data_IF_646914817932
#
_entry.id   IF_646914817932
#
_cell.length_a   1.000
_cell.length_b   1.000
_cell.length_c   1.000
_cell.angle_alpha   90.00
_cell.angle_beta   90.00
_cell.angle_gamma   90.00
#
_symmetry.space_group_name_H-M   'P 1'
#
loop_
_entity.id
_entity.type
_entity.pdbx_description
1 polymer ?
#
# COMPACT_ATOMS: atom_id res chain seq x y z
N UNK A 1 15.79 -14.96 -9.83
CA UNK A 1 14.50 -14.96 -10.04
C UNK A 1 14.07 -15.92 -10.30
N UNK A 2 12.58 -16.22 -9.42
CA UNK A 2 11.87 -17.51 -10.21
C UNK A 2 11.55 -16.97 -11.46
N UNK A 3 10.83 -17.53 -12.54
CA UNK A 3 10.04 -17.26 -13.53
C UNK A 3 8.57 -16.37 -12.70
N UNK A 4 8.27 -16.59 -11.86
CA UNK A 4 6.85 -16.62 -11.81
C UNK A 4 7.10 -14.68 -11.21
N UNK A 5 8.28 -14.25 -10.40
CA UNK A 5 8.35 -13.04 -9.75
C UNK A 5 8.67 -12.33 -11.33
N UNK A 6 9.26 -12.69 -12.84
CA UNK A 6 9.39 -12.09 -13.58
C UNK A 6 8.48 -11.69 -14.27
N UNK A 7 6.79 -13.12 -14.22
CA UNK A 7 5.77 -12.52 -15.07
C UNK A 7 4.83 -11.10 -14.12
N UNK A 8 5.43 -11.26 -12.71
CA UNK A 8 3.96 -10.34 -11.96
C UNK A 8 4.86 -9.00 -11.85
N UNK A 9 6.17 -9.03 -11.90
CA UNK A 9 6.96 -7.72 -12.67
C UNK A 9 6.34 -7.31 -13.65
N UNK A 10 6.50 -8.13 -14.79
CA UNK A 10 6.01 -7.51 -16.10
C UNK A 10 4.60 -6.88 -16.25
N UNK A 11 3.58 -7.75 -15.72
CA UNK A 11 2.57 -7.50 -15.20
C UNK A 11 2.13 -6.07 -14.28
N UNK A 12 2.74 -5.75 -13.65
CA UNK A 12 2.79 -4.47 -12.63
C UNK A 12 3.25 -3.03 -13.31
N UNK A 13 4.60 -3.71 -14.11
CA UNK A 13 5.05 -2.53 -15.19
C UNK A 13 3.88 -2.09 -16.01
N UNK A 14 3.22 -2.97 -16.80
CA UNK A 14 2.06 -2.38 -17.57
C UNK A 14 1.24 -1.64 -17.07
N UNK A 15 0.42 -2.27 -15.83
CA UNK A 15 -0.37 -1.72 -15.31
C UNK A 15 0.01 -0.58 -14.55
N UNK A 16 1.37 0.01 -14.51
CA UNK A 16 2.13 1.12 -13.96
C UNK A 16 1.71 2.40 -15.25
N UNK A 17 2.60 1.69 -16.48
CA UNK A 17 1.85 2.36 -17.47
C UNK A 17 0.27 2.94 -17.78
N UNK A 18 -0.64 2.31 -17.57
CA UNK A 18 -2.02 2.21 -17.66
C UNK A 18 -2.59 3.23 -17.12
N UNK A 19 -2.05 3.15 -15.54
CA UNK A 19 -2.54 3.70 -14.40
C UNK A 19 -1.68 5.45 -14.89
N UNK A 20 -1.02 5.91 -15.83
CA UNK A 20 -0.71 7.09 -15.74
C UNK A 20 -1.87 8.28 -16.41
N UNK A 21 -3.05 7.36 -17.04
CA UNK A 21 -4.13 7.80 -17.65
C UNK A 21 -5.06 8.15 -16.64
N UNK A 22 -5.43 7.91 -15.48
CA UNK A 22 -6.03 7.44 -14.85
C UNK A 22 -6.25 9.27 -13.55
N UNK A 23 -7.30 9.54 -13.72
CA UNK A 23 -7.78 11.15 -12.61
C UNK A 23 -6.72 10.40 -11.48
N UNK A 24 -6.23 12.09 -11.69
CA UNK A 24 -5.35 11.93 -10.28
C UNK A 24 -5.73 13.36 -9.34
N UNK A 25 -6.01 12.44 -7.98
CA UNK A 25 -6.48 14.07 -6.95
C UNK A 25 -5.92 13.66 -5.71
N UNK A 26 -5.38 15.25 -5.60
CA UNK A 26 -4.88 15.33 -4.42
C UNK A 26 -5.52 15.23 -3.00
N UNK A 27 -5.02 14.50 -2.03
CA UNK A 27 -5.96 14.79 -1.15
C UNK A 27 -5.47 15.21 0.69
N UNK A 28 -5.43 15.90 0.76
CA UNK A 28 -4.60 16.87 2.42
C UNK A 28 -5.36 15.62 3.48
N UNK A 29 -4.78 15.52 4.59
CA UNK A 29 -4.76 14.34 5.71
C UNK A 29 -6.04 14.99 6.04
N UNK A 30 -6.49 15.84 6.57
CA UNK A 30 -7.22 16.95 7.02
C UNK A 30 -8.52 16.24 6.60
N UNK A 31 -8.54 16.09 5.03
CA UNK A 31 -9.83 16.16 4.48
C UNK A 31 -10.48 14.73 4.14
N UNK A 32 -9.20 13.38 4.45
CA UNK A 32 -9.25 12.22 4.04
C UNK A 32 -9.89 11.92 5.29
N UNK A 33 -11.03 11.04 5.36
CA UNK A 33 -11.82 10.17 5.92
C UNK A 33 -11.21 8.38 6.25
N UNK A 34 -10.55 8.22 4.97
CA UNK A 34 -10.85 6.58 4.55
C UNK A 34 -9.42 6.74 4.65
N UNK A 35 -8.65 6.01 5.14
CA UNK A 35 -6.83 5.84 4.67
C UNK A 35 -6.91 4.17 5.13
N UNK A 36 -6.22 3.83 3.79
CA UNK A 36 -5.66 2.52 3.41
C UNK A 36 -4.35 2.54 3.77
N UNK A 37 -3.85 1.63 4.70
CA UNK A 37 -2.14 0.89 4.69
C UNK A 37 -2.11 -0.13 3.99
N UNK A 38 -1.06 -0.25 3.07
CA UNK A 38 -0.38 -1.43 2.91
C UNK A 38 0.92 -1.50 3.31
N UNK A 39 0.80 -2.86 4.22
CA UNK A 39 1.98 -3.05 5.10
C UNK A 39 2.63 -4.18 4.95
N UNK A 40 4.12 -4.80 5.61
CA UNK A 40 4.48 -6.34 5.65
C UNK A 40 4.05 -6.64 6.79
N UNK A 41 3.70 -7.94 7.01
CA UNK A 41 3.56 -8.57 8.90
C UNK A 41 4.48 -8.04 9.64
N UNK A 42 5.59 -8.08 9.22
CA UNK A 42 7.03 -7.88 10.28
C UNK A 42 6.90 -6.18 10.61
N UNK A 43 6.24 -5.92 10.31
CA UNK A 43 6.22 -4.07 10.62
C UNK A 43 4.78 -3.40 11.01
N UNK A 44 4.23 -4.60 11.56
CA UNK A 44 2.72 -4.61 12.06
C UNK A 44 2.69 -3.35 13.24
N UNK A 45 3.94 -4.20 14.48
CA UNK A 45 3.94 -3.61 15.61
C UNK A 45 4.37 -2.10 16.11
N UNK A 46 5.28 -2.10 14.63
CA UNK A 46 5.92 -0.91 14.64
C UNK A 46 5.15 0.24 14.39
N UNK A 47 4.13 0.04 13.63
CA UNK A 47 3.02 0.76 12.58
C UNK A 47 2.21 1.16 13.70
N UNK A 48 1.77 0.18 14.73
CA UNK A 48 0.49 0.50 15.16
C UNK A 48 0.38 1.19 16.28
N UNK A 49 1.20 2.13 16.82
CA UNK A 49 1.13 3.89 17.31
C UNK A 49 1.01 4.56 16.05
N UNK A 50 1.19 4.88 15.16
CA UNK A 50 0.58 5.48 14.29
C UNK A 50 -0.74 5.52 13.60
N UNK A 51 -0.96 4.09 13.52
CA UNK A 51 -2.54 3.80 12.74
C UNK A 51 -3.21 4.24 13.61
N UNK A 52 -2.87 3.86 15.26
CA UNK A 52 -4.44 4.77 16.72
C UNK A 52 -3.68 6.10 16.42
N UNK A 53 -2.87 6.96 16.28
CA UNK A 53 -2.80 8.06 16.28
C UNK A 53 -3.96 8.91 15.08
N UNK A 54 -3.64 8.30 13.88
CA UNK A 54 -4.08 8.35 13.17
C UNK A 54 -6.27 8.20 12.89
N UNK A 55 -6.51 7.21 14.11
CA UNK A 55 -7.81 6.90 14.39
C UNK A 55 -8.27 7.96 15.63
N UNK A 56 -7.47 8.56 16.74
CA UNK A 56 -7.96 9.23 17.74
C UNK A 56 -8.15 10.42 16.74
N UNK A 57 -7.40 10.56 15.53
CA UNK A 57 -7.52 12.49 15.24
C UNK A 57 -8.93 11.51 13.93
N UNK A 58 -9.84 10.81 14.63
CA UNK A 58 -11.62 10.40 13.88
C UNK A 58 -11.26 10.18 12.40
N UNK A 59 -9.90 9.29 12.01
CA UNK A 59 -9.64 8.23 10.37
C UNK A 59 -10.18 7.27 10.65
N UNK A 60 -11.28 6.86 9.60
CA UNK A 60 -11.24 5.14 9.64
C UNK A 60 -10.02 4.37 8.68
N UNK A 61 -9.30 3.66 9.35
CA UNK A 61 -7.76 2.97 8.89
C UNK A 61 -8.17 1.74 8.85
N UNK A 62 -8.13 1.41 7.81
CA UNK A 62 -7.88 -0.17 7.62
C UNK A 62 -6.16 -0.25 7.09
N UNK A 63 -6.04 -1.72 7.08
CA UNK A 63 -4.79 -2.01 6.93
C UNK A 63 -4.83 -3.47 5.82
N UNK A 64 -3.59 -3.30 4.75
CA UNK A 64 -3.50 -5.06 3.97
C UNK A 64 -2.51 -5.34 4.25
N UNK A 65 -2.25 -6.38 4.92
CA UNK A 65 -0.83 -6.65 5.67
C UNK A 65 -0.62 -7.89 4.74
N UNK A 66 0.98 -7.99 3.81
CA UNK A 66 1.50 -9.01 3.38
C UNK A 66 2.35 -10.30 4.29
N UNK A 67 1.77 -11.23 4.07
CA UNK A 67 1.92 -12.23 5.06
C UNK A 67 2.86 -13.33 4.22
N UNK A 68 4.36 -12.88 4.62
CA UNK A 68 5.28 -14.24 4.14
C UNK A 68 5.08 -15.37 4.74
N UNK A 69 5.56 -16.76 3.99
CA UNK A 69 5.36 -18.04 4.56
C UNK A 69 5.80 -18.16 6.35
N UNK A 70 6.37 -17.07 6.81
CA UNK A 70 7.27 -17.88 8.19
C UNK A 70 6.57 -16.88 9.39
N UNK A 71 5.79 -15.72 9.15
CA UNK A 71 5.07 -15.14 10.25
C UNK A 71 3.87 -15.53 10.01
N UNK A 72 3.57 -15.35 11.32
CA UNK A 72 2.17 -15.75 11.87
C UNK A 72 1.53 -14.00 12.64
N UNK A 73 0.73 -13.36 11.72
CA UNK A 73 0.48 -12.17 12.27
C UNK A 73 -1.02 -12.53 13.30
N UNK A 74 -0.93 -11.42 13.83
CA UNK A 74 -2.20 -11.31 14.64
C UNK A 74 -3.00 -10.14 13.86
N UNK A 75 -4.80 -10.74 13.66
CA UNK A 75 -5.38 -10.46 12.70
C UNK A 75 -6.36 -9.45 13.62
N UNK A 76 -6.96 -8.41 13.49
CA UNK A 76 -7.98 -7.32 13.35
C UNK A 76 -8.78 -7.00 12.63
N UNK A 77 -10.37 -7.08 13.01
CA UNK A 77 -11.67 -7.18 11.92
C UNK A 77 -11.03 -6.15 10.91
N UNK A 78 -10.16 -4.60 10.89
CA UNK A 78 -10.38 -3.47 10.04
C UNK A 78 -8.65 -3.97 9.18
N UNK A 79 -8.15 -4.95 9.34
CA UNK A 79 -7.21 -5.99 8.63
C UNK A 79 -7.40 -6.75 7.33
N UNK A 80 -7.11 -6.89 6.50
CA UNK A 80 -7.24 -7.35 5.17
C UNK A 80 -5.55 -8.35 5.38
N UNK A 81 -5.52 -9.90 5.41
CA UNK A 81 -4.28 -10.41 5.04
C UNK A 81 -4.04 -10.91 4.33
N UNK A 82 -2.84 -11.04 3.69
CA UNK A 82 -2.24 -11.31 1.94
C UNK A 82 -1.66 -12.03 1.98
N UNK A 83 -1.81 -13.36 1.88
CA UNK A 83 -0.36 -14.78 1.87
C UNK A 83 -0.06 -14.76 0.72
N UNK A 84 1.44 -15.43 1.00
CA UNK A 84 2.53 -15.18 0.00
C UNK A 84 2.08 -16.50 -1.28
N UNK A 85 1.18 -17.46 -0.10
CA UNK A 85 1.16 -18.96 -0.96
C UNK A 85 -0.62 -19.17 -1.03
N UNK A 86 -1.17 -18.95 -0.17
CA UNK A 86 -2.74 -19.20 -0.15
C UNK A 86 -3.65 -18.31 -1.15
N UNK A 87 -3.51 -17.05 -1.49
CA UNK A 87 -3.98 -16.26 -2.08
C UNK A 87 -3.54 -15.89 -3.42
N UNK A 88 -2.49 -16.77 -3.70
CA UNK A 88 -1.84 -16.24 -5.46
C UNK A 88 -2.35 -17.53 -6.40
N UNK A 89 -3.01 -16.85 -7.47
CA UNK A 89 -2.90 -18.07 -8.68
C UNK A 89 -1.89 -18.53 -9.37
N UNK A 90 -2.34 -19.74 -9.93
CA UNK A 90 -0.70 -20.46 -10.23
C UNK A 90 0.00 -19.53 -11.01
N UNK A 91 -0.09 -17.92 -11.78
CA UNK A 91 1.12 -17.35 -12.03
C UNK A 91 1.36 -16.16 -11.39
N UNK A 92 1.08 -16.56 -10.09
CA UNK A 92 1.65 -15.57 -8.91
C UNK A 92 1.02 -14.43 -8.73
N UNK A 93 -0.18 -14.22 -9.23
CA UNK A 93 -1.16 -12.82 -9.15
C UNK A 93 -1.91 -13.30 -8.10
N UNK A 94 -2.88 -12.46 -7.12
CA UNK A 94 -3.80 -12.15 -6.38
C UNK A 94 -4.80 -13.01 -6.94
N UNK A 95 -5.09 -13.74 -6.10
CA UNK A 95 -6.42 -14.20 -6.69
C UNK A 95 -7.69 -13.68 -6.76
N UNK A 96 -9.00 -13.84 -7.41
CA UNK A 96 -9.99 -12.50 -7.30
C UNK A 96 -10.84 -12.61 -6.17
N UNK A 97 -10.57 -13.68 -5.45
CA UNK A 97 -11.48 -13.53 -4.24
C UNK A 97 -10.37 -12.51 -3.20
N UNK A 98 -9.29 -12.45 -2.99
CA UNK A 98 -8.48 -11.42 -2.64
C UNK A 98 -8.62 -10.10 -3.15
N UNK A 99 -8.69 -10.38 -4.71
CA UNK A 99 -8.41 -8.75 -5.25
C UNK A 99 -9.93 -8.19 -5.31
N UNK A 100 -10.87 -8.69 -4.72
CA UNK A 100 -12.28 -8.30 -4.45
C UNK A 100 -12.07 -7.72 -3.06
N UNK A 101 -11.46 -8.55 -2.37
CA UNK A 101 -11.94 -8.21 -0.94
C UNK A 101 -11.05 -6.46 -1.02
N UNK A 102 -9.83 -6.72 -1.76
CA UNK A 102 -8.98 -5.36 -1.42
C UNK A 102 -9.61 -4.08 -1.93
N UNK A 103 -10.47 -4.44 -3.02
CA UNK A 103 -11.05 -3.15 -4.02
C UNK A 103 -11.83 -3.25 -3.31
N UNK A 104 -12.93 -3.63 -2.36
CA UNK A 104 -13.76 -3.23 -1.25
C UNK A 104 -13.38 -2.41 0.01
N UNK A 105 -12.27 -1.94 0.38
CA UNK A 105 -11.83 -1.46 0.97
C UNK A 105 -11.79 -0.01 0.57
N UNK A 106 -12.74 0.80 1.85
CA UNK A 106 -12.47 2.53 1.20
C UNK A 106 -11.48 3.19 1.41
N UNK A 107 -11.15 4.01 0.62
CA UNK A 107 -9.81 4.93 0.55
C UNK A 107 -9.67 6.16 0.18
N UNK A 108 -10.03 7.18 0.46
CA UNK A 108 -9.34 8.26 0.13
C UNK A 108 -8.06 8.70 -0.29
N UNK A 109 -7.51 8.18 1.28
CA UNK A 109 -5.66 8.07 0.40
C UNK A 109 -5.50 6.52 0.40
N UNK A 110 -4.87 6.55 -0.04
CA UNK A 110 -3.61 4.99 -0.02
C UNK A 110 -2.15 4.94 0.17
N UNK A 111 -2.09 4.53 1.29
CA UNK A 111 -0.47 4.78 1.52
C UNK A 111 0.09 3.40 1.73
N UNK A 112 0.93 3.30 0.34
CA UNK A 112 2.17 1.76 0.66
C UNK A 112 3.40 2.30 1.37
N UNK A 113 3.66 0.93 2.29
CA UNK A 113 4.78 1.16 3.12
C UNK A 113 5.77 -0.05 3.06
N UNK A 114 4.85 -1.24 1.77
CA UNK A 114 5.65 -2.23 1.48
C UNK A 114 7.20 -2.36 0.63
N UNK A 115 7.92 -3.27 0.65
CA UNK A 115 9.15 -3.03 -0.04
C UNK A 115 9.03 -2.75 -1.73
N UNK A 116 10.21 -2.42 -2.14
CA UNK A 116 9.94 -2.06 -3.67
C UNK A 116 9.88 -3.18 -4.65
N UNK A 117 10.19 -4.22 -4.01
CA UNK A 117 10.16 -5.47 -4.95
C UNK A 117 9.17 -6.53 -4.35
N UNK A 118 8.01 -5.91 -3.97
CA UNK A 118 7.16 -6.73 -3.20
C UNK A 118 6.03 -6.59 -4.48
N UNK A 119 5.90 -7.11 -5.61
CA UNK A 119 5.48 -6.93 -6.83
C UNK A 119 3.82 -7.55 -6.92
N UNK A 120 3.79 -8.28 -5.76
CA UNK A 120 2.02 -8.89 -5.67
C UNK A 120 1.11 -7.42 -4.41
N UNK A 121 2.26 -6.76 -3.86
CA UNK A 121 1.44 -5.71 -3.23
C UNK A 121 1.09 -4.27 -4.30
N UNK A 122 1.94 -4.41 -4.95
CA UNK A 122 2.01 -3.28 -6.36
C UNK A 122 1.49 -3.38 -7.31
N UNK A 123 0.72 -5.28 -7.42
CA UNK A 123 -0.37 -5.53 -8.43
C UNK A 123 -1.62 -5.18 -7.58
N UNK A 124 -1.63 -5.10 -6.35
CA UNK A 124 -2.73 -4.60 -5.52
C UNK A 124 -3.48 -3.00 -5.62
N UNK A 125 -2.22 -2.44 -5.14
CA UNK A 125 -1.96 -1.09 -5.12
C UNK A 125 -2.63 -0.96 -6.35
N UNK A 126 -2.33 -1.31 -7.85
CA UNK A 126 -2.46 -0.39 -9.29
C UNK A 126 -3.64 -0.94 -9.51
N UNK A 127 -4.40 -1.74 -8.79
CA UNK A 127 -6.07 -2.57 -8.75
C UNK A 127 -7.13 -1.69 -7.83
N UNK A 128 -6.77 -1.09 -7.10
CA UNK A 128 -7.52 0.05 -6.16
C UNK A 128 -8.03 1.02 -6.97
N UNK A 129 -9.28 1.10 -6.71
CA UNK A 129 -9.48 2.35 -7.46
C UNK A 129 -9.11 3.76 -6.68
N UNK A 130 -8.43 4.16 -5.83
CA UNK A 130 -8.48 5.20 -4.94
C UNK A 130 -7.69 6.18 -5.63
N UNK A 131 -8.41 7.91 -5.36
CA UNK A 131 -7.52 8.72 -6.61
C UNK A 131 -6.17 9.20 -5.92
N UNK A 132 -5.84 8.69 -5.23
CA UNK A 132 -4.90 9.67 -4.90
C UNK A 132 -3.78 8.31 -3.83
N UNK A 133 -2.60 8.38 -4.29
CA UNK A 133 -1.51 6.98 -3.96
C UNK A 133 -0.54 7.74 -3.23
N UNK A 134 0.20 7.06 -2.12
CA UNK A 134 1.19 7.64 -1.72
C UNK A 134 2.05 6.38 -1.24
N UNK A 135 3.75 6.95 -1.34
CA UNK A 135 4.45 5.92 -1.28
C UNK A 135 5.97 6.04 -1.34
N UNK A 136 7.05 5.24 -0.92
CA UNK A 136 8.43 5.56 -1.77
C UNK A 136 8.84 5.52 -2.88
N UNK A 137 9.10 6.33 -3.46
CA UNK A 137 9.63 6.22 -4.77
C UNK A 137 10.18 4.88 -5.44
N UNK A 138 9.78 4.47 -6.10
CA UNK A 138 9.84 3.12 -6.90
C UNK A 138 11.87 3.25 -7.71
N UNK A 139 12.54 2.69 -7.96
CA UNK A 139 13.51 2.67 -8.81
C UNK A 139 13.31 2.59 -9.83
N UNK A 140 12.40 1.92 -10.63
CA UNK A 140 11.81 1.05 -11.94
C UNK A 140 10.73 1.99 -12.48
N UNK A 141 10.10 2.29 -11.73
CA UNK A 141 8.30 2.69 -12.08
C UNK A 141 7.98 3.72 -11.36
N UNK A 142 6.23 4.62 -11.68
CA UNK A 142 6.03 5.71 -11.51
C UNK A 142 4.92 4.52 -10.85
N UNK A 143 4.43 4.83 -9.73
CA UNK A 143 3.22 3.77 -8.78
C UNK A 143 2.88 4.92 -8.01
N UNK A 144 3.02 6.04 -7.91
CA UNK A 144 2.11 7.23 -6.87
C UNK A 144 1.78 8.32 -7.26
N UNK A 145 0.63 9.08 -6.74
CA UNK A 145 0.48 10.46 -6.93
C UNK A 145 1.68 11.18 -6.29
N UNK A 146 1.77 11.03 -5.03
CA UNK A 146 3.08 11.44 -3.96
C UNK A 146 3.81 9.99 -3.71
N UNK A 147 5.72 10.73 -3.97
CA UNK A 147 6.28 9.66 -3.78
C UNK A 147 7.57 10.39 -2.70
N UNK A 148 7.81 9.25 -1.94
CA UNK A 148 9.07 10.24 -1.16
C UNK A 148 9.73 9.40 -1.53
N UNK A 149 11.15 9.85 -1.56
CA UNK A 149 12.80 9.46 -1.40
C UNK A 149 13.14 9.54 -0.19
N UNK A 150 13.76 8.29 0.19
CA UNK A 150 13.85 7.48 1.54
C UNK A 150 15.63 7.27 1.88
N UNK A 151 16.23 7.07 2.40
CA UNK A 151 17.73 7.11 2.82
C UNK A 151 17.15 5.32 3.01
N UNK A 152 18.81 4.99 3.49
CA UNK A 152 19.20 3.11 3.41
C UNK A 152 18.92 3.57 5.11
N UNK A 153 18.53 4.56 6.09
CA UNK A 153 19.50 4.48 6.91
C UNK A 153 17.74 4.86 7.49
N UNK A 154 16.72 4.89 7.02
CA UNK A 154 15.26 5.31 7.73
C UNK A 154 14.18 4.33 7.90
N UNK A 155 13.90 3.98 9.31
CA UNK A 155 13.32 2.74 8.87
C UNK A 155 11.44 2.75 8.96
N UNK A 156 10.83 1.85 8.92
CA UNK A 156 9.50 1.72 8.37
C UNK A 156 9.10 3.14 9.22
N UNK A 157 9.02 3.67 10.37
CA UNK A 157 8.24 4.47 11.03
C UNK A 157 9.04 5.63 11.21
N UNK A 158 9.91 6.10 10.47
CA UNK A 158 9.88 6.99 9.63
C UNK A 158 10.04 7.24 8.77
N UNK A 159 9.63 6.51 7.80
CA UNK A 159 8.98 6.51 6.49
C UNK A 159 7.79 6.86 6.80
N UNK A 160 7.07 6.77 7.18
CA UNK A 160 5.37 6.78 8.14
C UNK A 160 5.39 7.89 8.20
N UNK A 161 6.07 8.12 9.44
CA UNK A 161 5.86 9.66 9.61
C UNK A 161 6.27 11.14 8.73
N UNK A 162 7.24 10.61 7.75
CA UNK A 162 7.41 11.62 6.18
C UNK A 162 6.09 11.67 5.82
N UNK A 163 5.61 10.42 5.47
CA UNK A 163 4.47 10.63 4.52
C UNK A 163 3.11 11.49 5.62
N UNK A 164 3.36 11.21 6.52
CA UNK A 164 2.08 11.67 7.43
C UNK A 164 2.54 13.49 7.22
N UNK A 165 3.83 14.13 7.39
CA UNK A 165 4.27 15.17 7.79
C UNK A 165 4.02 15.78 6.50
N UNK A 166 3.83 15.33 4.95
CA UNK A 166 3.94 15.67 3.72
C UNK A 166 2.54 15.85 3.23
N UNK A 167 1.31 14.73 3.91
CA UNK A 167 0.10 14.82 3.74
C UNK A 167 -0.91 15.71 4.61
N UNK A 168 0.32 16.29 5.56
CA UNK A 168 -0.66 17.25 6.50
C UNK A 168 0.02 18.50 5.80
N UNK A 169 1.18 18.73 5.29
CA UNK A 169 1.49 19.86 4.71
C UNK A 169 0.76 20.15 3.42
N UNK A 170 -0.02 19.43 2.91
CA UNK A 170 -0.56 19.51 1.21
C UNK A 170 -1.99 20.22 1.80
N UNK A 171 -2.86 21.36 1.14
CA UNK A 171 -3.76 22.07 1.42
C UNK A 171 -4.69 21.19 0.14
N UNK A 172 -5.63 20.60 0.30
CA UNK A 172 -7.15 20.59 -0.61
C UNK A 172 -7.05 22.13 -1.60
N UNK A 173 -7.03 22.45 -3.31
CA UNK A 173 -7.50 23.05 -3.50
C UNK A 173 -8.99 22.61 -4.18
#
# INVERSE_FOLDING_TARGET
MKLTDYFIKKKVHSLAIEAKSRKHESCALENANQILVLCEAGDQETLRPLLEQLRKMKKNVHSCVFVSEKEVPEQSPSELLVHAHKDLTAWHVPSDSVLKQFQTLPADILIDLTQATNYLMKYLLLKHTCPYKVGVKHPDMELYDLSISVTAREDIKQIFEHILFYLQAIRSK
#
